data_IF_923593049770
#
_entry.id   IF_923593049770
#
_cell.length_a   1.000
_cell.length_b   1.000
_cell.length_c   1.000
_cell.angle_alpha   90.00
_cell.angle_beta   90.00
_cell.angle_gamma   90.00
#
_symmetry.space_group_name_H-M   'P 1'
#
loop_
_entity.id
_entity.type
_entity.pdbx_description
1 polymer ?
#
# COMPACT_ATOMS: atom_id res chain seq x y z
N UNK A 1 -18.78 -10.44 -5.99
CA UNK A 1 -18.08 -9.98 -4.87
C UNK A 1 -16.59 -9.63 -5.47
N UNK A 2 -16.34 -7.98 -5.26
CA UNK A 2 -15.11 -7.44 -6.19
C UNK A 2 -14.06 -7.86 -4.48
N UNK A 3 -12.85 -7.94 -4.66
CA UNK A 3 -11.68 -8.23 -3.91
C UNK A 3 -10.73 -7.09 -4.13
N UNK A 4 -10.88 -6.13 -3.07
CA UNK A 4 -9.68 -4.96 -3.09
C UNK A 4 -8.76 -5.02 -2.43
N UNK A 5 -7.60 -4.78 -2.67
CA UNK A 5 -6.61 -4.48 -1.90
C UNK A 5 -5.72 -3.05 -1.88
N UNK A 6 -5.61 -2.67 -0.47
CA UNK A 6 -4.97 -1.27 -0.78
C UNK A 6 -3.46 -0.97 -0.03
N UNK A 7 -2.90 -0.44 -0.32
CA UNK A 7 -1.29 -0.38 -0.54
C UNK A 7 -1.14 0.87 0.63
N UNK A 8 -1.38 1.01 1.54
CA UNK A 8 -0.91 2.50 2.46
C UNK A 8 -0.35 2.13 3.70
N UNK A 9 0.39 3.57 4.07
CA UNK A 9 1.20 3.61 5.14
C UNK A 9 0.87 4.12 6.20
N UNK A 10 1.26 3.85 7.33
CA UNK A 10 0.96 5.13 8.46
C UNK A 10 2.19 5.06 9.41
N UNK A 11 3.32 6.09 9.75
CA UNK A 11 4.27 6.00 10.78
C UNK A 11 4.29 7.58 11.30
N UNK A 12 5.28 7.31 12.30
CA UNK A 12 5.40 9.06 12.91
C UNK A 12 6.38 9.66 12.01
N UNK A 13 7.23 9.42 10.60
CA UNK A 13 6.99 10.19 9.91
C UNK A 13 6.23 10.42 8.64
N UNK A 14 5.35 9.34 8.10
CA UNK A 14 4.17 9.85 7.31
C UNK A 14 3.12 10.39 7.43
N UNK A 15 3.16 9.97 9.03
CA UNK A 15 1.61 10.31 9.52
C UNK A 15 0.51 9.25 8.88
N UNK A 16 -0.48 10.02 9.29
CA UNK A 16 -1.96 9.01 9.57
C UNK A 16 -2.66 9.00 8.05
N UNK A 17 -2.61 10.45 7.22
CA UNK A 17 -3.46 10.76 6.63
C UNK A 17 -3.77 9.89 5.16
N UNK A 18 -3.25 9.10 4.59
CA UNK A 18 -3.20 8.26 3.87
C UNK A 18 -3.57 7.00 4.38
N UNK A 19 -3.62 6.60 5.49
CA UNK A 19 -4.23 5.56 6.14
C UNK A 19 -5.55 6.21 6.26
N UNK A 20 -5.85 7.06 6.90
CA UNK A 20 -7.45 7.45 6.84
C UNK A 20 -8.07 8.16 6.01
N UNK A 21 -7.27 8.18 4.86
CA UNK A 21 -8.31 8.83 3.83
C UNK A 21 -9.27 7.25 3.08
N UNK A 22 -8.05 6.26 3.20
CA UNK A 22 -8.03 4.63 2.38
C UNK A 22 -9.41 4.36 3.46
N UNK A 23 -8.93 4.42 4.84
CA UNK A 23 -10.48 4.11 5.79
C UNK A 23 -11.75 3.78 5.66
N UNK A 24 -11.74 5.61 5.28
CA UNK A 24 -12.72 6.50 5.02
C UNK A 24 -13.38 5.62 3.54
N UNK A 25 -12.83 5.59 2.39
CA UNK A 25 -12.91 4.70 1.11
C UNK A 25 -13.11 3.73 0.95
N UNK A 26 -12.16 2.44 2.30
CA UNK A 26 -12.63 1.39 2.46
C UNK A 26 -14.26 0.89 2.98
N UNK A 27 -14.08 2.19 3.96
CA UNK A 27 -15.81 1.78 4.88
C UNK A 27 -16.96 1.57 3.50
N UNK A 28 -16.61 3.01 2.37
CA UNK A 28 -17.81 3.12 1.47
C UNK A 28 -18.17 1.80 0.50
N UNK A 29 -16.87 1.36 0.22
CA UNK A 29 -16.56 0.01 -0.35
C UNK A 29 -17.22 -1.01 0.14
N UNK A 30 -16.95 -1.37 1.28
CA UNK A 30 -17.94 -2.44 1.86
C UNK A 30 -19.04 -2.54 1.83
N UNK A 31 -19.53 -0.89 1.99
CA UNK A 31 -21.17 -1.10 2.03
C UNK A 31 -21.65 -1.26 0.71
N UNK A 32 -20.99 -1.16 -0.43
CA UNK A 32 -21.24 -1.64 -1.72
C UNK A 32 -20.96 -2.91 -1.99
N UNK A 33 -20.34 -3.80 -0.93
CA UNK A 33 -20.59 -5.47 -0.99
C UNK A 33 -19.25 -5.89 -1.66
N UNK A 34 -17.67 -4.92 -1.48
CA UNK A 34 -16.91 -5.37 -1.85
C UNK A 34 -15.63 -5.74 -0.99
N UNK A 35 -14.78 -6.81 -0.79
CA UNK A 35 -14.31 -7.65 0.00
C UNK A 35 -12.75 -6.25 0.15
N UNK A 36 -12.49 -6.12 1.46
CA UNK A 36 -11.25 -5.23 1.42
C UNK A 36 -9.96 -5.82 2.42
N UNK A 37 -8.76 -5.32 1.92
CA UNK A 37 -7.91 -6.33 2.47
C UNK A 37 -6.77 -4.89 2.08
N UNK A 38 -6.14 -4.56 3.35
CA UNK A 38 -5.15 -3.43 3.67
C UNK A 38 -3.51 -3.98 3.33
N UNK A 39 -3.00 -3.79 2.82
CA UNK A 39 -0.99 -4.46 2.94
C UNK A 39 -0.67 -2.74 3.54
N UNK A 40 0.17 -2.92 4.78
CA UNK A 40 0.75 -2.09 5.60
C UNK A 40 2.16 -2.41 5.87
N UNK A 41 3.22 -1.67 6.11
CA UNK A 41 4.17 -2.10 6.81
C UNK A 41 4.09 -1.53 7.95
N UNK A 42 4.74 -2.18 8.88
CA UNK A 42 4.94 -2.36 10.60
C UNK A 42 5.85 -1.39 10.78
N UNK A 43 5.66 0.35 10.21
CA UNK A 43 6.62 1.10 10.70
C UNK A 43 6.05 1.61 12.29
N UNK A 44 7.13 2.55 12.69
CA UNK A 44 7.42 2.60 14.05
C UNK A 44 5.70 3.96 14.20
N UNK A 45 4.89 3.80 14.83
CA UNK A 45 3.28 4.44 14.62
C UNK A 45 2.73 3.87 14.02
N UNK A 46 2.45 3.38 13.23
CA UNK A 46 1.60 2.35 12.12
C UNK A 46 0.39 2.86 13.39
N UNK A 47 -0.85 2.66 12.05
CA UNK A 47 -2.21 2.27 11.92
C UNK A 47 -2.68 1.42 12.42
N UNK A 48 -2.32 0.34 11.86
CA UNK A 48 -2.33 -1.14 11.57
C UNK A 48 -3.43 -1.77 12.70
N UNK A 49 -3.04 -1.55 13.94
CA UNK A 49 -4.50 -1.80 14.92
C UNK A 49 -5.58 -0.96 14.55
N UNK A 50 -5.80 0.24 14.04
CA UNK A 50 -7.01 1.06 13.85
C UNK A 50 -7.56 0.13 12.47
N UNK A 51 -6.76 -0.10 11.92
CA UNK A 51 -7.34 -1.15 10.51
C UNK A 51 -8.13 -2.39 10.80
N UNK A 52 -7.57 -3.29 11.72
CA UNK A 52 -8.58 -4.08 12.45
C UNK A 52 -9.29 -3.98 13.28
N UNK A 53 -9.65 -2.78 14.26
CA UNK A 53 -10.58 -2.40 15.05
C UNK A 53 -11.64 -2.08 14.20
N UNK A 54 -11.48 -1.66 12.95
CA UNK A 54 -12.41 -1.40 12.35
C UNK A 54 -12.67 -2.45 11.27
N UNK A 55 -12.40 -3.64 11.85
CA UNK A 55 -12.81 -5.36 11.09
C UNK A 55 -12.14 -5.22 9.63
N UNK A 56 -11.41 -4.37 9.20
CA UNK A 56 -10.49 -5.15 7.80
C UNK A 56 -9.15 -5.93 7.91
N UNK A 57 -9.56 -6.58 7.04
CA UNK A 57 -8.47 -7.38 6.89
C UNK A 57 -6.91 -6.49 7.08
N UNK A 58 -6.10 -6.93 7.66
CA UNK A 58 -4.32 -6.06 7.17
C UNK A 58 -3.01 -7.53 7.09
N UNK A 59 -3.09 -7.49 6.18
CA UNK A 59 -1.28 -8.10 5.84
C UNK A 59 -0.28 -7.07 6.57
N UNK A 60 0.24 -6.81 7.21
CA UNK A 60 1.30 -6.46 7.75
C UNK A 60 2.65 -7.05 7.05
N UNK A 61 3.25 -5.98 6.34
CA UNK A 61 4.54 -6.25 5.60
C UNK A 61 5.79 -6.06 6.87
N UNK A 62 6.99 -6.59 6.62
CA UNK A 62 7.72 -6.73 7.45
C UNK A 62 9.10 -5.43 7.27
N UNK A 63 9.41 -5.12 8.59
CA UNK A 63 10.16 -4.42 8.96
C UNK A 63 11.74 -4.77 8.08
N UNK A 64 12.30 -3.98 7.18
CA UNK A 64 13.43 -4.02 6.84
C UNK A 64 14.98 -3.21 7.46
N UNK A 65 15.78 -3.70 8.47
CA UNK A 65 16.51 -2.79 8.65
C UNK A 65 18.05 -2.92 8.17
N UNK A 66 18.77 -2.09 7.80
CA UNK A 66 20.02 -1.77 7.81
C UNK A 66 19.44 -1.11 6.26
N UNK A 67 18.91 -0.89 5.62
CA UNK A 67 18.54 0.16 4.70
C UNK A 67 19.48 0.93 4.58
N UNK A 68 20.36 1.47 3.72
CA UNK A 68 21.07 2.44 3.36
C UNK A 68 20.37 3.34 2.19
N UNK A 69 20.12 4.37 2.17
CA UNK A 69 19.20 5.45 1.16
C UNK A 69 20.30 6.18 0.81
N UNK A 70 20.52 6.35 -0.83
CA UNK A 70 21.50 7.08 -1.15
C UNK A 70 21.26 8.29 -0.87
N UNK A 71 22.08 9.55 -0.98
CA UNK A 71 22.23 10.62 -0.71
C UNK A 71 21.21 11.37 -1.69
N UNK A 72 20.47 12.61 -1.35
CA UNK A 72 19.54 13.88 -2.51
C UNK A 72 18.28 12.83 -2.42
N UNK A 73 17.62 11.85 -1.69
CA UNK A 73 16.51 11.44 -2.22
C UNK A 73 15.62 12.39 -1.09
N UNK A 74 14.69 12.31 -2.18
CA UNK A 74 13.41 13.22 -1.73
C UNK A 74 12.78 12.35 -0.16
N UNK A 75 12.67 13.27 0.96
CA UNK A 75 12.36 12.48 2.30
C UNK A 75 10.65 11.61 2.38
N UNK A 76 10.05 11.59 1.48
CA UNK A 76 9.00 10.80 1.22
C UNK A 76 9.64 9.16 0.83
N UNK A 77 10.47 9.47 0.22
CA UNK A 77 11.01 8.28 -0.66
C UNK A 77 11.54 7.55 0.42
N UNK A 78 12.19 8.02 1.34
CA UNK A 78 12.44 7.14 2.86
C UNK A 78 11.06 6.54 3.43
N UNK A 79 10.01 7.07 3.33
CA UNK A 79 9.09 6.21 4.31
C UNK A 79 8.68 5.51 3.91
N UNK A 80 8.78 4.50 2.67
CA UNK A 80 9.04 3.49 1.79
C UNK A 80 9.42 2.40 3.09
N UNK A 81 10.26 2.70 3.69
CA UNK A 81 11.34 1.99 4.79
C UNK A 81 12.42 0.58 3.77
N UNK A 82 12.23 0.93 2.25
CA UNK A 82 13.28 -0.32 1.44
C UNK A 82 13.04 -0.04 0.24
N UNK A 83 13.66 -0.03 -0.63
CA UNK A 83 13.17 -0.04 -2.13
C UNK A 83 11.91 -0.31 -2.30
N UNK A 84 11.84 0.33 -3.72
CA UNK A 84 10.54 -0.16 -4.49
C UNK A 84 10.30 -1.54 -4.97
N UNK A 85 11.56 -1.62 -5.42
CA UNK A 85 11.40 -3.61 -5.84
C UNK A 85 11.90 -4.01 -4.88
N UNK A 86 11.71 -4.24 -3.51
CA UNK A 86 11.98 -4.95 -2.42
C UNK A 86 10.12 -5.20 -1.82
N UNK A 87 9.79 -3.97 -1.63
CA UNK A 87 8.16 -3.68 -1.41
C UNK A 87 7.48 -4.34 -2.26
N UNK A 88 7.67 -4.47 -3.36
CA UNK A 88 6.92 -4.95 -4.75
C UNK A 88 7.30 -6.98 -4.38
N UNK A 89 8.10 -6.98 -4.23
CA UNK A 89 8.66 -8.60 -3.64
C UNK A 89 7.68 -8.62 -2.73
N UNK A 90 7.46 -7.83 -1.67
CA UNK A 90 6.91 -8.38 -0.43
C UNK A 90 5.45 -8.39 -0.32
N UNK A 91 4.99 -7.44 -1.04
CA UNK A 91 3.50 -7.10 -1.14
C UNK A 91 3.00 -8.58 -2.13
N UNK A 92 3.94 -9.17 -3.35
CA UNK A 92 3.52 -10.17 -4.18
C UNK A 92 3.66 -11.57 -3.26
N UNK A 93 4.73 -11.24 -2.64
CA UNK A 93 4.82 -12.93 -1.83
C UNK A 93 3.07 -12.93 -0.46
N UNK A 94 2.91 -11.33 -0.01
CA UNK A 94 1.38 -11.50 0.15
C UNK A 94 0.22 -11.98 -0.58
N UNK A 95 0.43 -11.57 -1.67
CA UNK A 95 -1.25 -12.06 -2.46
C UNK A 95 -0.72 -13.37 -2.97
N UNK A 96 0.62 -14.08 -2.88
CA UNK A 96 0.31 -15.43 -3.42
C UNK A 96 0.16 -16.01 -2.28
N UNK A 97 0.49 -16.01 -1.16
CA UNK A 97 0.41 -16.75 0.07
C UNK A 97 -1.39 -16.56 0.41
N UNK A 98 -2.35 -15.72 -0.34
CA UNK A 98 -3.45 -15.60 0.25
C UNK A 98 -4.64 -16.84 -1.24
N UNK A 99 -3.42 -16.43 -2.09
CA UNK A 99 -4.15 -17.44 -3.52
C UNK A 99 -5.24 -16.72 -3.94
N UNK A 100 -5.93 -15.46 -3.97
CA UNK A 100 -6.97 -14.74 -4.48
C UNK A 100 -6.97 -14.12 -5.66
N UNK A 101 -7.55 -14.02 -6.36
CA UNK A 101 -7.65 -12.69 -7.33
C UNK A 101 -8.08 -11.44 -6.54
N UNK A 102 -7.20 -10.70 -7.14
CA UNK A 102 -7.60 -9.06 -6.56
C UNK A 102 -7.50 -8.39 -7.90
N UNK A 103 -9.42 -8.08 -7.77
CA UNK A 103 -9.84 -7.24 -8.55
C UNK A 103 -9.60 -5.91 -8.81
N UNK A 104 -8.87 -5.19 -7.68
CA UNK A 104 -8.79 -3.37 -7.62
C UNK A 104 -7.37 -3.61 -6.53
N UNK A 105 -6.09 -2.63 -7.28
CA UNK A 105 -5.57 -2.53 -6.12
C UNK A 105 -5.43 -1.00 -6.36
N UNK A 106 -5.38 -0.50 -4.63
CA UNK A 106 -5.29 0.73 -4.82
C UNK A 106 -4.28 1.08 -4.03
N UNK A 107 -3.53 2.16 -4.23
CA UNK A 107 -2.07 2.48 -4.27
C UNK A 107 -2.47 4.25 -3.18
N UNK A 108 -2.02 4.68 -2.49
CA UNK A 108 -1.51 5.38 -1.98
C UNK A 108 -0.17 5.89 -0.64
N UNK A 109 0.51 5.84 -1.69
CA UNK A 109 2.02 5.94 -0.74
C UNK A 109 2.66 7.02 -1.49
N UNK A 110 3.52 7.99 -1.25
CA UNK A 110 4.54 8.79 -2.32
C UNK A 110 5.82 8.24 -2.76
N UNK A 111 6.03 6.87 -1.93
CA UNK A 111 7.37 6.64 -2.47
C UNK A 111 6.89 5.26 -3.53
N UNK A 112 5.74 5.18 -3.97
CA UNK A 112 5.31 4.09 -5.00
C UNK A 112 5.18 4.45 -6.14
N UNK A 113 6.02 4.09 -7.40
CA UNK A 113 5.53 4.63 -8.87
C UNK A 113 5.44 3.89 -9.57
N UNK A 114 5.82 4.05 -10.89
CA UNK A 114 5.14 3.03 -12.52
C UNK A 114 6.35 1.97 -12.30
N UNK A 115 7.66 1.96 -11.29
CA UNK A 115 8.13 0.37 -11.30
C UNK A 115 7.33 -0.79 -10.75
N UNK A 116 6.79 -0.22 -9.16
CA UNK A 116 6.30 -0.64 -8.53
C UNK A 116 5.19 -1.17 -8.87
N UNK A 117 4.37 -0.42 -9.89
CA UNK A 117 2.62 -0.03 -10.30
C UNK A 117 2.72 -1.96 -11.14
N UNK A 118 4.05 -1.38 -12.46
CA UNK A 118 4.60 -2.64 -13.39
C UNK A 118 4.64 -3.90 -12.59
N UNK A 119 5.40 -4.07 -11.67
CA UNK A 119 5.95 -5.39 -10.65
C UNK A 119 4.49 -5.67 -10.22
N UNK A 120 3.59 -4.89 -10.48
CA UNK A 120 2.42 -5.25 -9.49
C UNK A 120 1.25 -6.30 -10.49
N UNK A 121 1.45 -5.40 -12.00
CA UNK A 121 0.30 -5.82 -12.51
C UNK A 121 0.00 -6.88 -13.03
N UNK A 122 1.03 -8.59 -13.51
CA UNK A 122 0.55 -9.99 -13.53
C UNK A 122 -0.48 -10.36 -12.32
N UNK A 123 -0.43 -9.49 -10.69
CA UNK A 123 -0.96 -10.08 -9.97
C UNK A 123 -2.31 -9.60 -9.47
N UNK A 124 -3.16 -8.71 -10.38
CA UNK A 124 -3.97 -7.83 -10.41
C UNK A 124 -4.44 -6.97 -11.13
N UNK A 125 -5.97 -7.37 -11.18
CA UNK A 125 -6.47 -6.99 -12.91
C UNK A 125 -6.45 -5.22 -13.12
N UNK A 126 -6.43 -4.72 -12.22
CA UNK A 126 -6.78 -3.45 -12.62
C UNK A 126 -6.00 -2.70 -10.97
N UNK A 127 -5.10 -1.36 -11.46
CA UNK A 127 -4.89 -0.24 -10.04
C UNK A 127 -5.52 0.88 -10.31
N UNK A 128 -5.41 1.53 -9.18
CA UNK A 128 -6.23 2.80 -8.93
C UNK A 128 -5.02 3.56 -7.97
N UNK A 129 -4.47 4.52 -8.21
CA UNK A 129 -3.49 5.68 -7.65
C UNK A 129 -4.39 6.93 -7.15
N UNK A 130 -3.88 7.24 -5.91
CA UNK A 130 -4.33 8.37 -5.00
C UNK A 130 -2.67 8.90 -5.07
N UNK A 131 -3.05 9.92 -5.48
CA UNK A 131 -1.45 10.54 -5.51
C UNK A 131 -1.83 12.49 -5.63
N UNK A 132 -1.70 13.15 -4.82
CA UNK A 132 -1.92 14.54 -5.02
C UNK A 132 -0.58 15.42 -4.60
N UNK A 133 0.66 14.69 -5.59
CA UNK A 133 2.05 14.92 -5.47
C UNK A 133 2.31 15.31 -6.62
N UNK A 134 1.45 14.89 -8.25
CA UNK A 134 2.04 14.43 -9.11
C UNK A 134 3.43 14.67 -9.65
N UNK A 135 3.83 14.22 -8.84
CA UNK A 135 5.55 14.88 -9.17
C UNK A 135 6.48 13.47 -10.01
N UNK A 136 5.55 12.39 -10.37
CA UNK A 136 6.48 10.84 -10.81
C UNK A 136 5.22 10.40 -11.61
N UNK A 137 5.71 9.52 -12.85
CA UNK A 137 5.37 8.50 -13.80
C UNK A 137 4.56 7.62 -12.91
N UNK A 138 3.32 6.91 -13.73
CA UNK A 138 2.56 6.25 -12.81
C UNK A 138 2.32 4.82 -14.35
N UNK A 139 1.89 3.62 -13.90
CA UNK A 139 1.32 2.94 -14.53
C UNK A 139 0.32 2.29 -14.17
N UNK A 140 -1.04 3.12 -13.96
CA UNK A 140 -2.41 2.89 -13.58
C UNK A 140 -3.31 2.63 -14.48
N UNK A 141 -4.33 2.24 -14.16
CA UNK A 141 -5.80 2.45 -14.97
C UNK A 141 -6.59 3.80 -14.76
#
# INVERSE_FOLDING_TARGET
>A
MKRILIRADASTQIGFGHVMRCLTLAEQLRKKGCFITFLARKHAGNLNHLIKEKKFDVIELPLHSNQTFQENRKPYLEWLGCEQSKDAKDCIAAIQSNSQIIDVLIVDHYALGEQWEKAMRPWVKKIMVIDDLADRKHDCD
#
